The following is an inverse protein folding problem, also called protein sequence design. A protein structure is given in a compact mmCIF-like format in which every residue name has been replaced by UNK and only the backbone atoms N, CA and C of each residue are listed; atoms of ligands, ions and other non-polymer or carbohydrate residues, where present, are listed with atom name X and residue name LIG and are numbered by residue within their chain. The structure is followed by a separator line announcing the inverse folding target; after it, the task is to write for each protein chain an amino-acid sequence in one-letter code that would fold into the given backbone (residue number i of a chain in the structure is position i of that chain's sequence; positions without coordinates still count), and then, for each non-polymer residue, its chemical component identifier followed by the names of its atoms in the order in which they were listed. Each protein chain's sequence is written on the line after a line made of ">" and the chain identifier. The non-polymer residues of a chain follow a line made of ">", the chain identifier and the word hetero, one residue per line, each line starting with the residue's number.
data_IF_558174754021
#
_entry.id   IF_558174754021
#
_cell.length_a   1.000
_cell.length_b   1.000
_cell.length_c   1.000
_cell.angle_alpha   90.00
_cell.angle_beta   90.00
_cell.angle_gamma   90.00
#
_symmetry.space_group_name_H-M   'P 1'
#
loop_
_entity.id
_entity.type
_entity.pdbx_description
1 polymer ?
#
# COMPACT_ATOMS: atom_id res chain seq x y z
N UNK A 1 23.03 -7.60 0.22
CA UNK A 1 22.05 -6.40 0.05
C UNK A 1 22.18 -5.33 1.22
N UNK A 2 22.47 -3.62 0.73
CA UNK A 2 23.11 -3.02 1.51
C UNK A 2 21.42 -2.05 2.55
N UNK A 3 20.52 -2.04 1.38
CA UNK A 3 19.04 -1.14 1.89
C UNK A 3 18.12 -1.33 0.32
N UNK A 4 16.96 -0.50 0.51
CA UNK A 4 15.92 -0.18 -0.73
C UNK A 4 16.20 1.23 -0.43
N UNK A 5 15.92 2.10 -1.61
CA UNK A 5 15.63 3.33 -1.88
C UNK A 5 14.42 3.30 -2.59
N UNK A 6 13.82 3.94 -2.26
CA UNK A 6 12.57 4.35 -2.89
C UNK A 6 12.84 5.65 -3.82
N UNK A 7 12.20 5.74 -5.11
CA UNK A 7 12.22 6.47 -6.33
C UNK A 7 12.20 8.16 -5.64
N UNK A 8 10.79 7.89 -4.88
CA UNK A 8 10.02 9.35 -4.08
C UNK A 8 11.14 10.08 -3.09
N UNK A 9 11.56 8.74 -2.61
CA UNK A 9 12.63 9.75 -1.35
C UNK A 9 14.01 9.79 -2.42
N UNK A 10 14.69 9.53 -2.84
CA UNK A 10 15.55 9.88 -3.91
C UNK A 10 15.25 11.34 -4.93
N UNK A 11 14.05 11.68 -5.12
CA UNK A 11 13.49 12.79 -5.51
C UNK A 11 13.38 13.89 -4.82
N UNK A 12 12.72 13.48 -3.33
CA UNK A 12 12.46 14.81 -2.88
C UNK A 12 14.22 14.73 -1.93
N UNK A 13 15.00 13.98 -2.01
CA UNK A 13 16.23 14.39 -1.29
C UNK A 13 16.73 15.29 -2.44
N UNK A 14 16.95 14.65 -3.67
CA UNK A 14 17.78 15.61 -4.51
C UNK A 14 17.29 16.91 -4.95
N UNK A 15 15.83 17.32 -4.76
CA UNK A 15 14.92 18.49 -4.70
C UNK A 15 15.66 19.63 -3.91
N UNK A 16 15.74 18.75 -2.59
CA UNK A 16 16.09 19.66 -1.65
C UNK A 16 17.40 20.02 -0.83
N UNK A 17 18.14 19.20 -1.33
CA UNK A 17 19.87 19.04 -1.01
C UNK A 17 20.42 19.10 -2.27
N UNK A 18 20.12 18.94 -3.98
CA UNK A 18 20.67 18.79 -5.02
C UNK A 18 21.23 17.55 -4.83
N UNK A 19 21.30 16.88 -6.30
CA UNK A 19 22.18 15.42 -6.58
C UNK A 19 23.18 14.98 -6.19
N UNK A 20 24.26 16.29 -5.79
CA UNK A 20 25.44 16.37 -5.41
C UNK A 20 25.84 16.05 -4.01
N UNK A 21 24.93 16.55 -3.64
CA UNK A 21 24.40 16.29 -1.78
C UNK A 21 24.12 15.42 -1.03
N UNK A 22 23.40 14.34 -1.97
CA UNK A 22 22.30 13.81 -1.47
C UNK A 22 22.89 12.57 -0.24
N UNK A 23 22.48 12.34 0.83
CA UNK A 23 22.97 11.70 2.46
C UNK A 23 22.34 10.39 1.92
N UNK A 24 23.10 9.27 1.39
CA UNK A 24 22.13 8.41 1.15
C UNK A 24 21.70 7.11 2.47
N UNK A 25 22.30 7.70 3.76
CA UNK A 25 21.81 6.74 5.07
C UNK A 25 20.72 7.79 5.35
N UNK A 26 20.16 8.86 4.58
CA UNK A 26 19.01 9.21 4.87
C UNK A 26 17.40 8.44 4.54
N UNK A 27 17.77 8.39 3.14
CA UNK A 27 16.81 7.67 2.44
C UNK A 27 16.96 6.31 1.66
N UNK A 28 17.92 5.60 2.20
CA UNK A 28 18.16 4.20 2.82
C UNK A 28 17.30 3.51 3.46
N UNK A 29 16.19 2.65 3.12
CA UNK A 29 15.83 1.77 4.43
C UNK A 29 15.87 0.32 4.16
N UNK A 30 15.91 -0.36 5.85
CA UNK A 30 16.32 -1.55 5.69
C UNK A 30 15.37 -2.44 4.84
N UNK A 31 15.53 -3.46 4.00
CA UNK A 31 14.83 -4.63 3.77
C UNK A 31 14.16 -4.98 4.47
N UNK A 32 12.90 -5.59 4.50
CA UNK A 32 11.99 -6.70 4.99
C UNK A 32 12.47 -7.82 4.21
N UNK A 33 13.05 -8.67 5.16
CA UNK A 33 13.03 -10.03 4.54
C UNK A 33 12.17 -11.14 4.55
N UNK A 34 11.69 -11.78 3.87
CA UNK A 34 10.59 -13.08 4.50
C UNK A 34 10.64 -14.22 3.79
N UNK A 35 10.60 -15.42 4.29
CA UNK A 35 10.46 -16.60 3.53
C UNK A 35 9.79 -16.48 2.25
N UNK A 36 10.32 -17.44 1.29
CA UNK A 36 9.56 -17.54 -0.53
C UNK A 36 8.26 -18.16 -0.16
N UNK A 37 8.16 -18.81 1.53
CA UNK A 37 6.59 -19.69 1.22
C UNK A 37 5.67 -18.98 2.23
N UNK A 38 6.11 -17.39 2.71
CA UNK A 38 5.27 -16.57 3.37
C UNK A 38 3.80 -16.60 2.35
N UNK A 39 2.47 -16.67 3.66
CA UNK A 39 1.12 -17.05 2.95
C UNK A 39 1.18 -14.70 2.57
N UNK A 40 0.50 -15.11 1.50
CA UNK A 40 0.12 -13.87 1.08
C UNK A 40 -0.80 -12.57 2.18
N UNK A 41 -1.53 -13.41 3.03
CA UNK A 41 -2.06 -12.31 4.22
C UNK A 41 -1.27 -12.31 5.48
N UNK A 42 -0.02 -12.97 5.18
CA UNK A 42 0.85 -12.95 6.27
C UNK A 42 1.66 -11.50 6.16
N UNK A 43 2.02 -11.87 4.62
CA UNK A 43 3.37 -11.00 4.43
C UNK A 43 2.48 -9.35 3.87
N UNK A 44 0.75 -9.27 4.14
CA UNK A 44 0.02 -8.01 3.94
C UNK A 44 0.14 -7.53 4.72
N UNK A 45 0.02 -8.62 5.92
CA UNK A 45 0.12 -8.28 7.62
C UNK A 45 1.46 -7.11 7.72
N UNK A 46 2.62 -8.22 7.76
CA UNK A 46 4.28 -7.86 7.73
C UNK A 46 4.24 -6.78 7.20
N UNK A 47 3.73 -5.93 5.75
CA UNK A 47 4.14 -5.10 4.94
C UNK A 47 3.38 -3.46 5.92
N UNK A 48 2.32 -4.32 6.48
CA UNK A 48 1.46 -3.06 6.95
C UNK A 48 2.15 -2.87 8.63
N UNK A 49 2.41 -3.78 9.15
CA UNK A 49 3.00 -3.44 10.28
C UNK A 49 4.20 -2.77 10.87
N UNK A 50 5.39 -3.31 9.46
CA UNK A 50 6.55 -2.31 9.09
C UNK A 50 5.98 -0.91 8.80
N UNK A 51 5.23 -0.50 7.93
CA UNK A 51 5.05 0.53 7.09
C UNK A 51 6.20 0.38 6.03
N UNK A 52 6.41 -0.70 5.82
CA UNK A 52 6.58 -1.40 4.17
C UNK A 52 6.06 -1.76 3.26
N UNK A 53 6.63 -0.91 2.01
CA UNK A 53 6.20 -1.03 0.62
C UNK A 53 6.87 -2.23 -0.05
N UNK A 54 7.74 -2.72 0.07
CA UNK A 54 8.08 -4.11 -0.65
C UNK A 54 9.11 -4.74 0.27
N UNK A 55 9.06 -6.29 0.16
CA UNK A 55 9.82 -7.63 0.81
C UNK A 55 10.85 -8.09 -0.34
N UNK A 56 11.63 -8.78 0.32
CA UNK A 56 12.37 -9.60 -0.09
C UNK A 56 12.50 -10.79 0.08
N UNK A 57 12.07 -11.71 -0.96
CA UNK A 57 12.35 -13.34 -0.82
C UNK A 57 13.33 -13.73 -0.60
N UNK A 58 13.36 -14.69 0.49
CA UNK A 58 14.77 -15.87 0.77
C UNK A 58 14.59 -17.18 0.40
N UNK A 59 15.03 -17.69 -0.13
CA UNK A 59 14.74 -19.48 -0.25
C UNK A 59 15.25 -20.22 1.19
N UNK A 60 15.11 -21.68 1.11
CA UNK A 60 15.82 -22.21 1.72
C UNK A 60 17.29 -22.27 2.63
N UNK A 61 17.92 -21.69 1.54
CA UNK A 61 19.50 -21.42 1.54
C UNK A 61 19.82 -20.07 2.09
N UNK A 62 18.80 -19.45 2.30
CA UNK A 62 19.13 -17.80 2.60
C UNK A 62 19.44 -16.60 1.63
N UNK A 63 19.08 -17.41 0.10
CA UNK A 63 19.22 -16.86 -1.01
C UNK A 63 18.23 -15.93 -1.54
N UNK A 64 18.67 -15.28 -2.16
CA UNK A 64 17.33 -13.89 -2.68
C UNK A 64 16.67 -14.87 -3.92
N UNK A 65 15.73 -15.13 -3.58
CA UNK A 65 14.44 -15.70 -4.37
C UNK A 65 14.02 -14.78 -5.36
N UNK A 66 13.57 -13.70 -4.69
CA UNK A 66 12.88 -12.03 -5.39
C UNK A 66 12.42 -11.46 -4.41
N UNK A 67 11.86 -10.29 -5.50
CA UNK A 67 10.88 -9.54 -4.09
C UNK A 67 9.39 -9.53 -4.84
N UNK A 68 8.45 -8.80 -3.92
CA UNK A 68 7.72 -8.28 -4.02
C UNK A 68 6.79 -7.11 -3.36
N UNK A 69 6.24 -6.51 -4.45
CA UNK A 69 5.63 -4.96 -3.29
C UNK A 69 4.01 -5.47 -3.15
N UNK A 70 3.80 -4.43 -2.25
CA UNK A 70 2.80 -4.45 -1.85
C UNK A 70 1.38 -4.17 -2.97
N UNK A 71 1.75 -3.62 -3.88
CA UNK A 71 1.36 -3.30 -4.89
C UNK A 71 0.75 -4.62 -5.96
N UNK A 72 1.76 -5.36 -5.75
CA UNK A 72 1.46 -6.88 -6.64
C UNK A 72 0.63 -7.45 -5.87
N UNK A 73 1.01 -7.38 -4.19
CA UNK A 73 -0.49 -8.35 -3.26
C UNK A 73 -1.49 -8.02 -4.01
N UNK A 74 -1.91 -6.32 -3.82
CA UNK A 74 -3.17 -6.04 -4.04
C UNK A 74 -3.68 -6.19 -5.43
N UNK A 75 -2.61 -6.01 -6.21
CA UNK A 75 -2.96 -6.23 -7.91
C UNK A 75 -3.38 -7.85 -7.78
N UNK A 76 -2.63 -8.68 -7.32
CA UNK A 76 -3.46 -10.51 -7.19
C UNK A 76 -4.24 -10.53 -6.33
N UNK A 77 -4.87 -10.01 -5.63
CA UNK A 77 -5.72 -10.02 -4.54
C UNK A 77 -7.62 -9.33 -5.39
N UNK A 78 -7.59 -8.46 -5.66
CA UNK A 78 -8.42 -7.57 -6.51
C UNK A 78 -8.70 -8.21 -8.05
N UNK A 79 -7.32 -8.69 -8.55
CA UNK A 79 -7.33 -9.59 -9.60
C UNK A 79 -7.98 -10.93 -9.87
N UNK A 80 -7.96 -11.47 -8.95
CA UNK A 80 -8.68 -12.76 -8.78
C UNK A 80 -10.33 -12.55 -8.55
N UNK A 81 -10.80 -10.93 -8.50
CA UNK A 81 -12.13 -10.94 -8.36
C UNK A 81 -12.63 -10.03 -9.27
N UNK A 82 -12.13 -9.84 -10.10
CA UNK A 82 -12.19 -9.35 -11.46
C UNK A 82 -12.79 -10.46 -12.47
N UNK A 83 -12.45 -11.61 -12.27
CA UNK A 83 -12.42 -12.62 -13.44
C UNK A 83 -13.57 -13.41 -12.88
N UNK A 84 -14.35 -12.98 -11.58
CA UNK A 84 -15.92 -13.91 -10.99
C UNK A 84 -16.63 -12.53 -11.17
N UNK A 85 -16.98 -11.18 -11.88
CA UNK A 85 -17.99 -10.46 -11.27
C UNK A 85 -17.74 -9.48 -12.64
N UNK A 86 -18.84 -9.81 -13.69
CA UNK A 86 -19.19 -8.83 -15.02
C UNK A 86 -21.10 -7.86 -14.39
N UNK A 87 -20.49 -7.77 -13.38
CA UNK A 87 -21.59 -6.55 -12.28
C UNK A 87 -21.13 -5.80 -11.44
N UNK A 88 -21.61 -4.16 -11.26
CA UNK A 88 -20.55 -3.07 -11.10
C UNK A 88 -21.53 -3.75 -9.36
N UNK A 89 -20.70 -4.33 -8.62
CA UNK A 89 -20.92 -4.31 -7.42
C UNK A 89 -20.08 -3.33 -6.47
N UNK A 90 -20.19 -2.86 -5.80
CA UNK A 90 -19.28 -2.33 -4.60
C UNK A 90 -18.87 -3.22 -4.24
N UNK A 91 -17.38 -3.08 -4.49
CA UNK A 91 -16.26 -4.37 -4.14
C UNK A 91 -15.65 -3.41 -2.97
N UNK A 92 -15.99 -4.49 -1.60
CA UNK A 92 -15.10 -4.48 -0.06
C UNK A 92 -14.66 -5.84 0.45
N UNK A 93 -13.51 -5.75 0.16
CA UNK A 93 -13.19 -6.82 0.38
C UNK A 93 -12.07 -7.12 1.79
N UNK A 94 -12.37 -7.52 2.55
CA UNK A 94 -11.97 -7.67 3.91
C UNK A 94 -10.73 -8.63 3.57
N UNK A 95 -9.38 -8.09 3.84
CA UNK A 95 -7.82 -8.24 4.21
C UNK A 95 -7.68 -8.78 5.71
N UNK A 96 -8.31 -8.92 6.22
CA UNK A 96 -7.71 -8.92 7.87
C UNK A 96 -8.84 -8.12 8.75
N UNK A 97 -8.09 -8.51 10.55
CA UNK A 97 -9.08 -7.93 11.38
C UNK A 97 -8.79 -6.23 10.95
N UNK A 98 -10.56 -5.85 10.90
CA UNK A 98 -11.27 -4.98 10.90
C UNK A 98 -10.40 -3.97 9.22
N UNK A 99 -9.85 -4.72 8.16
CA UNK A 99 -9.13 -3.86 7.42
C UNK A 99 -9.58 -4.68 6.25
N UNK A 100 -10.31 -3.54 5.43
CA UNK A 100 -10.87 -3.61 3.92
C UNK A 100 -10.25 -2.74 3.20
N UNK A 101 -10.19 -3.70 1.69
CA UNK A 101 -9.92 -3.25 0.52
C UNK A 101 -11.32 -2.29 -0.06
N UNK A 102 -10.89 -0.93 -0.46
CA UNK A 102 -12.06 -0.56 -1.19
C UNK A 102 -11.90 -0.01 -2.05
N UNK A 103 -12.35 -0.07 -3.43
CA UNK A 103 -12.23 0.54 -4.90
C UNK A 103 -12.31 2.36 -4.63
N UNK A 104 -10.90 2.80 -5.28
CA UNK A 104 -11.06 4.10 -4.96
C UNK A 104 -12.17 5.16 -5.79
N UNK A 105 -13.35 4.60 -6.52
CA UNK A 105 -14.30 4.80 -6.85
C UNK A 105 -15.63 5.24 -6.38
N UNK A 106 -15.44 4.27 -5.29
CA UNK A 106 -16.57 4.15 -4.51
C UNK A 106 -16.95 5.35 -3.93
N UNK A 107 -18.26 5.84 -3.57
CA UNK A 107 -19.12 6.76 -3.10
C UNK A 107 -19.24 7.06 -1.64
N UNK A 108 -19.36 7.60 -1.55
CA UNK A 108 -18.60 8.13 -0.05
C UNK A 108 -20.09 8.07 0.68
N UNK A 109 -21.45 7.58 0.13
CA UNK A 109 -22.75 7.81 0.05
C UNK A 109 -22.47 5.90 0.60
N UNK A 110 -21.78 5.21 -0.68
CA UNK A 110 -21.38 3.68 -0.69
C UNK A 110 -21.12 3.41 0.70
N UNK A 111 -19.74 3.93 0.25
CA UNK A 111 -19.02 3.76 2.18
C UNK A 111 -19.93 4.23 3.20
N UNK A 112 -20.35 4.93 3.87
CA UNK A 112 -21.07 4.90 4.92
C UNK A 112 -22.60 3.89 5.06
N UNK A 113 -23.00 4.17 3.92
CA UNK A 113 -24.03 2.90 4.23
C UNK A 113 -22.98 1.52 4.36
N UNK A 114 -22.14 1.12 3.39
CA UNK A 114 -21.58 -0.37 4.24
C UNK A 114 -20.90 -0.75 5.21
N UNK A 115 -19.95 0.43 5.88
CA UNK A 115 -19.33 0.33 7.01
C UNK A 115 -20.20 0.89 8.48
N UNK A 116 -21.61 1.69 8.03
CA UNK A 116 -22.87 1.93 9.15
C UNK A 116 -21.64 2.94 9.56
N UNK A 117 -21.38 3.95 9.02
CA UNK A 117 -20.64 5.06 9.71
C UNK A 117 -21.11 6.63 8.41
N UNK A 118 -20.83 7.85 9.41
CA UNK A 118 -21.86 9.04 8.65
C UNK A 118 -20.05 9.86 8.54
N UNK A 119 -19.39 9.94 7.44
CA UNK A 119 -18.49 10.44 7.33
C UNK A 119 -19.60 11.49 5.80
N UNK A 120 -19.16 12.97 5.97
CA UNK A 120 -19.45 13.97 5.85
C UNK A 120 -18.40 14.87 4.72
N UNK A 121 -18.42 15.48 3.59
CA UNK A 121 -17.67 16.35 2.87
C UNK A 121 -18.25 16.95 1.88
N UNK A 122 -18.41 18.34 1.77
CA UNK A 122 -19.19 19.19 1.24
C UNK A 122 -18.09 18.91 -0.09
N UNK A 123 -16.81 18.84 0.06
CA UNK A 123 -16.10 19.33 -1.53
C UNK A 123 -15.60 17.28 -1.87
N UNK A 124 -16.19 16.43 -1.55
CA UNK A 124 -15.66 15.03 -1.80
C UNK A 124 -16.47 14.30 -2.12
N UNK A 125 -16.43 13.44 -3.25
CA UNK A 125 -18.03 12.71 -3.96
C UNK A 125 -17.42 11.12 -3.82
N UNK A 126 -16.10 10.57 -3.41
CA UNK A 126 -15.24 9.60 -3.99
C UNK A 126 -14.39 9.35 -2.57
N UNK A 127 -13.66 7.90 -1.95
CA UNK A 127 -13.26 7.79 -1.41
C UNK A 127 -11.53 8.34 -1.52
N UNK A 128 -11.33 7.91 -3.10
CA UNK A 128 -9.97 8.51 -3.44
C UNK A 128 -9.98 9.90 -3.21
N UNK A 129 -11.01 10.82 -2.95
CA UNK A 129 -10.57 12.30 -2.99
C UNK A 129 -10.79 12.44 -1.83
N UNK A 130 -11.49 11.43 -0.68
CA UNK A 130 -11.48 12.01 0.52
C UNK A 130 -9.82 11.47 1.24
N UNK A 131 -8.87 10.06 0.56
CA UNK A 131 -8.00 10.16 1.31
C UNK A 131 -6.84 11.05 0.76
N UNK A 132 -6.83 11.76 -0.25
CA UNK A 132 -6.09 12.73 -0.97
C UNK A 132 -6.45 13.83 0.17
N UNK A 133 -7.74 14.48 0.70
CA UNK A 133 -7.66 15.22 1.58
C UNK A 133 -7.30 15.29 2.80
N UNK A 134 -7.58 13.66 3.41
CA UNK A 134 -6.74 13.60 4.29
C UNK A 134 -5.33 13.99 4.30
N UNK A 135 -4.80 13.54 3.65
CA UNK A 135 -3.20 13.69 3.51
C UNK A 135 -2.73 14.55 3.53
N UNK A 136 -3.32 15.89 3.03
CA UNK A 136 -2.93 17.21 2.60
C UNK A 136 -3.21 18.03 4.03
N UNK A 137 -4.25 17.77 5.14
CA UNK A 137 -4.54 17.95 6.04
C UNK A 137 -3.76 17.87 7.51
N UNK A 138 -3.41 16.82 7.00
CA UNK A 138 -2.44 16.21 8.68
C UNK A 138 -1.53 16.82 9.00
N UNK A 139 -0.89 17.75 8.41
CA UNK A 139 0.78 18.36 9.01
C UNK A 139 -0.03 20.14 8.94
N UNK A 140 -1.19 20.03 9.90
CA UNK A 140 -0.95 21.28 10.55
C UNK A 140 -0.81 20.81 11.99
#
# INVERSE_FOLDING_TARGET
>A
MIGIIYTNSLLNAAFVDGFDNIVWKRILQDPLFVPETIFVDDLLKELRNTQRQMAILLDEHGGMAGLVTLEDLLEEIVGEIDDETDRAEIEVHPIGDDTYIVQGTMTLNDFNAYFNVELESDDVDTIRLLSNWSRNHSNN
#
